data_IF_713405643018
#
_entry.id   IF_713405643018
#
_cell.length_a   1.000
_cell.length_b   1.000
_cell.length_c   1.000
_cell.angle_alpha   90.00
_cell.angle_beta   90.00
_cell.angle_gamma   90.00
#
_symmetry.space_group_name_H-M   'P 1'
#
loop_
_entity.id
_entity.type
_entity.pdbx_description
1 polymer ?
#
# COMPACT_ATOMS: atom_id res chain seq x y z
N UNK A 1 -2.85 -3.52 -18.56
CA UNK A 1 -3.16 -5.07 -18.15
C UNK A 1 -3.76 -5.76 -17.87
N UNK A 2 -3.98 -6.85 -18.71
CA UNK A 2 -5.26 -7.47 -18.28
C UNK A 2 -5.10 -8.48 -17.08
N UNK A 3 -5.46 -8.07 -15.47
CA UNK A 3 -5.69 -8.79 -14.89
C UNK A 3 -6.55 -9.50 -14.78
N UNK A 4 -6.69 -10.66 -15.37
CA UNK A 4 -7.07 -11.82 -15.18
C UNK A 4 -6.96 -12.23 -13.97
N UNK A 5 -7.91 -11.87 -12.87
CA UNK A 5 -7.85 -12.20 -11.30
C UNK A 5 -8.48 -14.00 -11.50
N UNK A 6 -7.86 -15.18 -11.65
CA UNK A 6 -7.92 -16.46 -11.30
C UNK A 6 -8.91 -16.64 -10.49
N UNK A 7 -10.30 -16.09 -10.72
CA UNK A 7 -11.75 -16.69 -9.87
C UNK A 7 -11.46 -18.22 -10.51
N UNK A 8 -10.74 -19.29 -9.58
CA UNK A 8 -10.53 -20.69 -10.01
C UNK A 8 -12.43 -20.83 -10.13
N UNK A 9 -12.21 -20.93 -12.10
CA UNK A 9 -13.47 -21.44 -12.47
C UNK A 9 -13.21 -22.99 -12.77
N UNK A 10 -14.05 -23.40 -11.45
CA UNK A 10 -14.64 -24.67 -12.04
C UNK A 10 -15.79 -24.49 -11.83
N UNK A 11 -15.88 -25.26 -13.50
CA UNK A 11 -17.59 -24.79 -14.42
C UNK A 11 -18.18 -26.11 -13.33
N UNK A 12 -18.50 -25.96 -12.64
CA UNK A 12 -19.36 -27.14 -12.03
C UNK A 12 -19.90 -26.65 -11.24
N UNK A 13 -19.53 -25.52 -10.38
CA UNK A 13 -20.85 -24.48 -9.43
C UNK A 13 -21.53 -23.62 -9.61
N UNK A 14 -22.51 -23.15 -9.66
CA UNK A 14 -23.14 -22.16 -9.91
C UNK A 14 -22.95 -21.29 -8.62
N UNK A 15 -22.06 -20.51 -8.69
CA UNK A 15 -21.10 -19.62 -8.04
C UNK A 15 -21.73 -18.08 -8.77
N UNK A 16 -22.85 -17.58 -7.79
CA UNK A 16 -23.38 -16.28 -7.56
C UNK A 16 -22.28 -14.94 -7.96
N UNK A 17 -22.06 -14.13 -8.91
CA UNK A 17 -20.61 -13.39 -8.37
C UNK A 17 -21.00 -12.56 -7.03
N UNK A 18 -20.14 -12.66 -6.30
CA UNK A 18 -20.27 -11.73 -4.79
C UNK A 18 -19.14 -10.26 -4.36
N UNK A 19 -18.79 -9.57 -4.30
CA UNK A 19 -18.33 -8.76 -3.76
C UNK A 19 -16.97 -9.30 -2.87
N UNK A 20 -16.56 -8.99 -2.95
CA UNK A 20 -15.28 -9.27 -1.63
C UNK A 20 -15.08 -8.72 -0.36
N UNK A 21 -14.61 -9.83 0.53
CA UNK A 21 -14.90 -9.35 1.90
C UNK A 21 -13.07 -9.62 2.21
N UNK A 22 -12.85 -9.13 3.68
CA UNK A 22 -11.97 -9.75 4.24
C UNK A 22 -11.24 -11.08 4.83
N UNK A 23 -12.40 -11.92 4.37
CA UNK A 23 -11.87 -13.51 4.35
C UNK A 23 -11.38 -13.88 3.42
N UNK A 24 -11.52 -13.12 1.89
CA UNK A 24 -10.48 -13.50 0.48
C UNK A 24 -9.65 -13.07 0.36
N UNK A 25 -8.42 -12.25 1.58
CA UNK A 25 -7.38 -11.33 1.38
C UNK A 25 -6.19 -12.33 1.38
N UNK A 26 -6.15 -13.57 1.98
CA UNK A 26 -5.15 -14.35 1.92
C UNK A 26 -5.48 -15.30 0.48
N UNK A 27 -6.52 -15.08 -0.17
CA UNK A 27 -6.56 -16.09 -1.61
C UNK A 27 -6.07 -15.16 -2.82
N UNK A 28 -6.07 -14.14 -2.50
CA UNK A 28 -5.57 -12.70 -3.28
C UNK A 28 -4.58 -12.24 -3.43
N UNK A 29 -3.19 -13.11 -3.03
CA UNK A 29 -1.87 -12.75 -2.99
C UNK A 29 -1.33 -11.80 -4.13
N UNK A 30 -1.84 -11.77 -5.38
CA UNK A 30 -1.34 -10.92 -6.65
C UNK A 30 -1.85 -9.37 -6.20
N UNK A 31 -3.20 -9.32 -5.71
CA UNK A 31 -3.24 -7.89 -5.40
C UNK A 31 -2.88 -7.23 -4.38
N UNK A 32 -2.60 -8.19 -3.06
CA UNK A 32 -2.42 -7.69 -2.45
C UNK A 32 -0.76 -7.38 -2.51
N UNK A 33 0.11 -8.01 -3.30
CA UNK A 33 1.11 -7.18 -4.48
C UNK A 33 1.41 -6.41 -4.54
N UNK A 34 0.04 -5.69 -5.50
CA UNK A 34 0.26 -4.30 -5.98
C UNK A 34 -0.35 -3.87 -5.36
N UNK A 35 -1.13 -3.72 -4.11
CA UNK A 35 -1.61 -2.49 -3.17
C UNK A 35 -0.20 -2.29 -2.51
N UNK A 36 0.64 -3.27 -2.06
CA UNK A 36 2.19 -2.91 -1.51
C UNK A 36 2.95 -2.34 -2.47
N UNK A 37 2.47 -2.55 -3.66
CA UNK A 37 3.97 -1.98 -4.54
C UNK A 37 3.58 -0.72 -4.87
N UNK A 38 1.97 -0.14 -4.90
CA UNK A 38 1.41 0.97 -5.12
C UNK A 38 2.20 1.81 -4.18
N UNK A 39 2.50 1.35 -2.64
CA UNK A 39 2.66 2.13 -1.46
C UNK A 39 4.09 2.36 -1.61
N UNK A 40 5.14 1.67 -2.40
CA UNK A 40 6.58 1.67 -2.09
C UNK A 40 6.67 2.83 -3.14
N UNK A 41 5.99 2.54 -4.18
CA UNK A 41 6.77 2.94 -6.00
C UNK A 41 5.91 4.25 -5.59
N UNK A 42 4.91 5.11 -5.22
CA UNK A 42 4.48 6.53 -5.66
C UNK A 42 4.03 6.38 -3.78
N UNK A 43 4.57 6.70 -2.49
CA UNK A 43 4.23 6.90 -1.19
C UNK A 43 3.53 8.38 -0.94
N UNK A 44 2.54 8.21 -0.22
CA UNK A 44 1.63 9.04 0.16
C UNK A 44 2.41 10.63 0.37
N UNK A 45 3.48 10.29 1.70
CA UNK A 45 4.27 11.65 1.60
C UNK A 45 5.76 11.29 1.45
N UNK A 46 6.57 11.37 -0.03
CA UNK A 46 7.96 10.95 -0.24
C UNK A 46 9.19 11.32 0.58
N UNK A 47 8.77 12.64 1.96
CA UNK A 47 9.70 12.58 2.61
C UNK A 47 8.68 13.00 4.43
N UNK A 48 8.35 11.91 3.99
CA UNK A 48 7.68 11.75 5.74
C UNK A 48 6.99 13.19 6.38
N UNK A 49 6.73 13.73 7.26
CA UNK A 49 6.08 14.41 8.06
C UNK A 49 7.58 15.26 8.70
N UNK A 50 7.79 16.64 8.42
CA UNK A 50 9.63 16.68 9.06
C UNK A 50 8.95 16.68 10.61
N UNK A 51 10.46 16.35 11.40
CA UNK A 51 10.47 16.35 12.98
C UNK A 51 11.48 17.47 13.28
N UNK A 52 11.73 17.30 14.68
CA UNK A 52 12.53 18.24 15.15
C UNK A 52 13.04 17.70 16.23
N UNK A 53 14.72 17.68 16.63
CA UNK A 53 15.01 17.04 17.11
C UNK A 53 15.18 18.17 18.93
N UNK A 54 14.68 17.22 20.05
CA UNK A 54 14.38 17.66 21.03
C UNK A 54 15.48 17.83 21.92
N UNK A 55 16.81 17.09 21.70
CA UNK A 55 17.93 17.64 22.23
C UNK A 55 19.10 17.26 21.02
N UNK A 56 20.35 17.60 21.41
CA UNK A 56 21.92 17.65 20.89
C UNK A 56 21.86 16.14 20.37
N UNK A 57 22.25 15.67 19.34
CA UNK A 57 22.54 14.22 18.99
C UNK A 57 23.37 14.15 17.62
N UNK A 58 24.19 12.65 17.79
CA UNK A 58 25.01 12.46 16.72
C UNK A 58 24.73 11.07 16.05
N UNK A 59 24.48 11.43 14.79
CA UNK A 59 24.02 10.55 13.84
C UNK A 59 25.28 10.27 13.00
N UNK A 60 25.73 8.88 12.52
CA UNK A 60 26.64 8.73 11.75
C UNK A 60 28.19 9.68 11.15
N UNK A 61 28.22 9.66 12.92
CA UNK A 61 29.60 10.53 12.99
C UNK A 61 29.20 12.62 13.00
N UNK A 62 27.85 13.15 12.09
CA UNK A 62 27.48 14.10 12.15
C UNK A 62 26.69 14.39 13.51
N UNK A 63 26.94 16.14 14.17
CA UNK A 63 26.70 16.25 15.14
C UNK A 63 25.38 17.38 14.55
N UNK A 64 24.28 16.86 15.28
CA UNK A 64 22.95 17.53 14.76
C UNK A 64 22.33 18.01 16.48
N UNK A 65 22.32 19.81 16.09
CA UNK A 65 22.00 20.31 17.36
C UNK A 65 20.66 19.79 18.00
N UNK A 66 20.54 20.24 19.16
CA UNK A 66 18.75 20.94 19.49
C UNK A 66 18.18 21.59 18.87
N UNK A 67 17.02 21.15 18.07
CA UNK A 67 15.76 22.22 17.56
C UNK A 67 16.04 21.65 16.45
N UNK A 68 17.35 20.86 15.73
CA UNK A 68 17.14 21.16 13.95
C UNK A 68 16.15 20.28 13.73
N UNK A 69 15.95 20.59 12.15
CA UNK A 69 14.46 19.82 11.57
C UNK A 69 15.19 18.76 10.73
N UNK A 70 14.73 17.80 10.89
CA UNK A 70 14.83 16.51 10.39
C UNK A 70 13.79 15.82 9.67
N UNK A 71 13.96 15.34 8.11
CA UNK A 71 13.26 15.08 7.33
C UNK A 71 13.43 13.95 6.78
N UNK A 72 13.00 12.83 6.83
CA UNK A 72 12.97 11.56 6.61
C UNK A 72 12.37 11.06 5.25
N UNK A 73 13.58 11.11 4.36
CA UNK A 73 13.48 10.19 2.80
C UNK A 73 12.61 9.19 2.92
N UNK A 74 11.62 8.87 3.17
CA UNK A 74 10.74 8.13 2.45
C UNK A 74 10.87 7.11 1.56
N UNK A 75 10.55 8.40 0.34
CA UNK A 75 10.67 7.60 -0.90
C UNK A 75 12.12 6.70 -0.99
N UNK A 76 13.34 7.50 -1.13
CA UNK A 76 14.83 6.06 -1.08
C UNK A 76 14.60 5.10 -0.16
N UNK A 77 14.06 5.76 0.85
CA UNK A 77 13.95 4.20 1.71
C UNK A 77 13.45 2.73 1.22
N UNK A 78 11.99 3.44 0.52
CA UNK A 78 11.25 2.71 -0.49
C UNK A 78 11.78 2.34 -1.85
N UNK A 79 12.54 2.68 -2.23
CA UNK A 79 13.70 2.76 -3.63
C UNK A 79 14.95 2.40 -3.39
N UNK A 80 14.86 1.82 -2.29
CA UNK A 80 16.44 1.29 -1.91
C UNK A 80 16.78 0.16 -3.02
N UNK A 81 17.78 -0.19 -3.55
CA UNK A 81 17.80 -1.55 -4.28
C UNK A 81 18.28 -2.45 -3.89
N UNK A 82 18.91 -2.25 -2.66
CA UNK A 82 19.42 -3.52 -1.54
C UNK A 82 18.58 -4.07 -0.93
N UNK A 83 17.12 -3.25 -0.88
CA UNK A 83 15.95 -4.02 0.17
C UNK A 83 14.99 -4.24 -1.35
N UNK A 84 14.79 -3.66 -2.26
CA UNK A 84 13.72 -4.15 -3.28
C UNK A 84 13.90 -4.44 -4.39
N UNK A 85 15.47 -4.77 -5.23
CA UNK A 85 16.23 -4.68 -5.81
C UNK A 85 16.29 -3.81 -6.98
N UNK A 86 17.14 -3.90 -8.35
CA UNK A 86 17.64 -2.96 -8.76
C UNK A 86 16.64 -2.51 -9.99
N UNK A 87 15.60 -3.07 -9.90
CA UNK A 87 14.26 -2.43 -10.95
C UNK A 87 13.09 -1.72 -10.15
N UNK A 88 13.98 -0.88 -8.76
CA UNK A 88 13.36 0.10 -7.79
C UNK A 88 12.25 1.10 -8.54
N UNK A 89 13.10 1.19 -9.87
CA UNK A 89 11.76 2.87 -10.74
C UNK A 89 10.96 2.29 -11.37
N UNK A 90 10.80 0.44 -11.60
CA UNK A 90 9.79 0.19 -11.95
C UNK A 90 8.45 -0.43 -11.31
N UNK A 91 7.71 -0.38 -12.06
CA UNK A 91 6.29 -0.77 -11.18
C UNK A 91 5.91 -2.26 -11.01
N UNK A 92 6.47 -3.11 -10.45
CA UNK A 92 6.81 -4.37 -10.50
C UNK A 92 6.18 -5.32 -9.02
N UNK A 93 4.67 -5.69 -9.27
CA UNK A 93 3.98 -6.20 -8.43
C UNK A 93 4.86 -7.77 -7.93
N UNK A 94 5.14 -8.17 -8.71
CA UNK A 94 5.81 -9.60 -8.65
C UNK A 94 7.10 -10.03 -7.53
N UNK A 95 7.54 -8.39 -7.36
CA UNK A 95 8.64 -8.54 -5.89
C UNK A 95 8.17 -9.14 -4.98
N UNK A 96 6.82 -8.71 -4.29
CA UNK A 96 6.22 -9.23 -3.22
C UNK A 96 5.57 -10.81 -3.25
N UNK A 97 6.32 -11.57 -4.27
CA UNK A 97 5.25 -12.63 -3.73
C UNK A 97 6.18 -13.46 -4.14
N UNK A 98 6.13 -14.75 -3.32
CA UNK A 98 6.94 -15.72 -4.10
C UNK A 98 6.04 -17.79 -3.94
N UNK A 99 6.73 -18.28 -4.96
CA UNK A 99 6.15 -19.69 -4.84
C UNK A 99 5.63 -19.91 -3.51
N UNK A 100 4.39 -20.22 -3.46
CA UNK A 100 3.76 -21.04 -1.70
C UNK A 100 4.12 -22.52 -1.80
N UNK A 101 5.21 -22.32 -0.28
CA UNK A 101 6.03 -23.70 -0.27
C UNK A 101 4.71 -24.98 -0.26
N UNK A 102 5.45 -25.88 -1.30
CA UNK A 102 4.59 -27.19 -1.59
C UNK A 102 3.78 -27.40 -2.86
N UNK A 103 3.65 -25.96 -3.39
CA UNK A 103 2.44 -26.05 -4.23
C UNK A 103 3.35 -25.29 -5.29
N UNK A 104 4.88 -25.46 -6.11
CA UNK A 104 5.15 -25.09 -6.61
C UNK A 104 5.02 -24.59 -7.79
N UNK A 105 4.69 -23.57 -9.00
CA UNK A 105 4.03 -23.24 -9.76
C UNK A 105 1.97 -23.59 -10.36
N UNK A 106 1.96 -23.88 -8.92
CA UNK A 106 0.47 -23.70 -8.45
C UNK A 106 0.09 -22.55 -7.58
N UNK A 107 1.04 -22.46 -7.41
CA UNK A 107 -0.23 -21.60 -6.09
C UNK A 107 1.50 -19.87 -5.40
N UNK A 108 1.00 -18.95 -5.22
CA UNK A 108 1.72 -17.80 -4.70
C UNK A 108 1.23 -17.39 -3.52
N UNK A 109 2.23 -16.69 -2.38
CA UNK A 109 2.26 -16.36 -1.57
C UNK A 109 2.83 -14.87 -0.82
N UNK A 110 2.13 -14.02 -0.45
CA UNK A 110 3.02 -12.77 -0.17
C UNK A 110 4.50 -13.24 0.58
N UNK A 111 5.30 -12.60 0.18
CA UNK A 111 6.94 -12.74 0.48
C UNK A 111 7.18 -12.30 2.30
N UNK A 112 7.29 -12.97 3.06
CA UNK A 112 7.91 -12.29 4.32
C UNK A 112 9.60 -12.02 4.54
N UNK A 113 10.22 -12.41 3.67
CA UNK A 113 11.51 -12.25 3.46
C UNK A 113 11.65 -10.42 2.68
N UNK A 114 10.94 -9.78 2.60
CA UNK A 114 10.70 -8.44 1.69
C UNK A 114 9.59 -7.96 2.85
N UNK A 115 10.60 -6.77 3.18
CA UNK A 115 10.02 -5.62 4.39
C UNK A 115 8.58 -5.04 3.84
N UNK A 116 7.31 -5.25 4.43
CA UNK A 116 6.11 -4.57 4.24
C UNK A 116 6.36 -3.32 4.20
N UNK A 117 5.92 -2.22 2.64
CA UNK A 117 6.16 -1.04 2.62
C UNK A 117 5.36 -0.27 3.29
N UNK A 118 4.25 -0.62 3.92
CA UNK A 118 3.56 0.26 4.92
C UNK A 118 4.59 0.60 6.22
N UNK A 119 5.46 -0.21 6.74
CA UNK A 119 6.45 0.20 7.76
C UNK A 119 7.07 1.09 7.44
N UNK A 120 7.56 1.71 6.66
CA UNK A 120 8.10 2.90 6.13
C UNK A 120 6.64 3.93 5.65
N UNK A 121 6.34 3.94 4.60
CA UNK A 121 5.16 4.66 4.04
C UNK A 121 3.91 4.76 5.44
N UNK A 122 3.88 4.51 5.96
CA UNK A 122 3.14 5.26 7.09
C UNK A 122 3.95 5.85 8.10
N UNK A 123 5.69 5.71 8.23
CA UNK A 123 6.06 6.67 8.96
C UNK A 123 6.48 5.29 10.50
N UNK A 124 7.48 6.16 11.17
CA UNK A 124 8.18 5.15 11.57
C UNK A 124 8.73 6.27 12.95
N UNK A 125 9.56 5.18 14.03
CA UNK A 125 9.64 5.89 15.40
C UNK A 125 8.94 6.15 16.95
N UNK A 126 9.33 6.67 17.65
CA UNK A 126 8.69 6.88 19.16
C UNK A 126 8.01 8.34 18.59
N UNK A 127 6.72 8.47 19.26
CA UNK A 127 5.78 9.39 19.82
C UNK A 127 6.67 9.14 21.76
N UNK A 128 7.16 10.43 22.24
CA UNK A 128 7.17 10.89 23.35
C UNK A 128 6.14 11.18 23.80
N UNK A 129 4.98 10.38 24.63
CA UNK A 129 3.97 10.71 25.81
C UNK A 129 4.84 10.86 27.31
N UNK A 130 4.53 11.95 27.36
CA UNK A 130 4.95 12.22 28.98
C UNK A 130 4.33 11.99 29.75
N UNK A 131 3.31 11.11 29.44
CA UNK A 131 2.22 10.26 30.47
C UNK A 131 2.86 8.89 30.33
N UNK A 132 3.21 8.41 31.18
CA UNK A 132 3.30 6.85 30.97
C UNK A 132 2.22 5.83 31.65
N UNK A 133 1.95 6.33 32.92
CA UNK A 133 1.24 5.50 34.17
C UNK A 133 -0.22 5.37 33.36
N UNK A 134 -0.93 6.23 32.68
CA UNK A 134 -2.53 6.12 32.57
C UNK A 134 -2.45 5.03 31.46
N UNK A 135 -1.38 4.63 30.18
CA UNK A 135 -2.05 4.15 29.34
C UNK A 135 -1.78 2.26 29.53
N UNK A 136 -1.18 1.86 30.23
CA UNK A 136 -0.99 0.56 31.28
C UNK A 136 -2.48 -0.04 31.67
N UNK A 137 -3.13 0.92 31.69
CA UNK A 137 -4.66 0.70 32.28
C UNK A 137 -5.60 0.12 30.76
N UNK A 138 -5.24 0.65 29.80
CA UNK A 138 -6.52 0.56 28.62
C UNK A 138 -5.49 -1.24 28.37
N UNK A 139 -6.75 -2.32 28.44
CA UNK A 139 -6.54 -3.39 27.59
C UNK A 139 -6.03 -3.18 25.90
N UNK A 140 -4.83 -4.45 26.24
CA UNK A 140 -4.27 -4.57 24.48
C UNK A 140 -5.14 -4.95 23.62
N UNK A 141 -6.70 -5.33 23.68
CA UNK A 141 -7.12 -5.12 23.10
C UNK A 141 -7.93 -4.09 22.29
N UNK A 142 -7.95 -2.41 22.66
CA UNK A 142 -8.22 -1.84 22.23
C UNK A 142 -7.18 -0.62 21.21
N UNK A 143 -5.53 -1.38 21.38
CA UNK A 143 -4.89 -0.83 20.46
C UNK A 143 -4.73 -2.17 19.77
N UNK A 144 -3.98 -2.31 18.41
CA UNK A 144 -3.81 -3.41 17.52
C UNK A 144 -2.08 -3.55 17.91
N UNK A 145 -2.00 -4.06 19.39
CA UNK A 145 -0.40 -4.31 19.62
C UNK A 145 -0.10 -6.06 19.00
N UNK A 146 -0.56 -6.20 17.81
CA UNK A 146 0.13 -7.38 17.04
C UNK A 146 1.32 -7.30 16.18
N UNK A 147 1.34 -5.97 15.83
CA UNK A 147 2.45 -5.25 15.39
C UNK A 147 3.84 -4.51 15.69
N UNK A 148 3.72 -4.61 17.38
CA UNK A 148 3.91 -3.85 17.86
C UNK A 148 4.26 -4.19 19.05
N UNK A 149 5.47 -5.26 19.76
CA UNK A 149 5.54 -5.71 21.19
C UNK A 149 5.42 -4.74 22.04
N UNK A 150 5.79 -3.16 21.60
CA UNK A 150 6.29 -2.06 22.94
C UNK A 150 4.83 -1.15 23.09
N UNK A 151 4.26 -0.71 23.52
CA UNK A 151 3.06 0.02 23.92
C UNK A 151 3.76 1.24 23.91
N UNK A 152 5.04 2.07 23.22
CA UNK A 152 5.43 3.06 22.63
C UNK A 152 4.56 3.72 21.51
N UNK A 153 3.76 4.58 22.07
CA UNK A 153 2.65 5.54 20.37
C UNK A 153 3.77 5.68 19.46
N UNK A 154 3.78 5.45 18.28
CA UNK A 154 5.19 5.76 17.10
C UNK A 154 4.29 7.03 16.80
N UNK A 155 5.57 7.85 15.80
CA UNK A 155 5.32 8.58 15.22
C UNK A 155 4.55 8.31 13.52
N UNK A 156 4.43 6.78 13.73
CA UNK A 156 3.56 6.09 12.91
C UNK A 156 2.00 6.62 12.55
N UNK A 157 1.45 6.74 11.50
CA UNK A 157 0.24 7.29 10.73
C UNK A 157 -0.69 6.36 11.50
N UNK A 158 -1.17 6.28 12.61
CA UNK A 158 -2.77 5.62 13.33
C UNK A 158 -3.22 5.69 12.66
N UNK A 159 -3.95 5.89 11.19
CA UNK A 159 -4.89 4.82 10.11
C UNK A 159 -4.37 4.18 9.25
N UNK A 160 -3.00 4.00 9.81
CA UNK A 160 -2.23 2.67 8.37
C UNK A 160 -2.94 1.43 8.40
N UNK A 161 -3.62 0.80 9.76
CA UNK A 161 -4.47 -0.45 9.24
C UNK A 161 -5.59 -0.21 8.87
N UNK A 162 -6.36 0.92 8.95
CA UNK A 162 -7.61 0.94 8.26
C UNK A 162 -6.97 1.35 6.53
N UNK A 163 -6.31 2.42 6.29
CA UNK A 163 -5.80 2.46 4.85
C UNK A 163 -5.42 1.44 4.06
N UNK A 164 -4.79 0.42 4.55
CA UNK A 164 -4.36 -0.63 4.19
C UNK A 164 -5.18 -1.42 3.85
N UNK A 165 -6.20 -1.69 4.71
CA UNK A 165 -7.64 -2.60 4.56
C UNK A 165 -8.25 -2.59 3.54
N UNK A 166 -8.72 -0.82 3.57
CA UNK A 166 -9.62 -0.18 2.86
C UNK A 166 -8.88 0.14 1.00
N UNK A 167 -7.92 0.25 1.01
CA UNK A 167 -7.13 0.50 0.00
C UNK A 167 -6.90 -1.08 -0.51
N UNK A 168 -7.30 -2.29 -0.30
CA UNK A 168 -7.15 -3.53 -0.20
C UNK A 168 -8.98 -4.08 -0.76
N UNK A 169 -9.15 -3.56 0.04
CA UNK A 169 -11.15 -4.26 0.02
C UNK A 169 -11.69 -3.19 -1.38
N UNK A 170 -11.45 -1.84 -1.38
CA UNK A 170 -11.43 -1.03 -2.20
C UNK A 170 -11.52 -1.40 -3.78
N UNK A 171 -9.97 -2.06 -4.20
CA UNK A 171 -9.59 -2.34 -5.10
C UNK A 171 -9.88 -3.70 -5.29
N UNK A 172 -9.87 -4.64 -4.80
CA UNK A 172 -10.63 -5.87 -4.48
C UNK A 172 -12.49 -6.26 -5.22
N UNK A 173 -13.31 -4.70 -4.72
CA UNK A 173 -14.40 -4.66 -4.97
C UNK A 173 -14.72 -4.04 -6.48
N UNK A 174 -13.44 -3.45 -6.88
CA UNK A 174 -13.59 -2.33 -7.81
C UNK A 174 -13.29 -3.27 -9.51
N UNK A 175 -12.01 -4.08 -8.69
CA UNK A 175 -11.78 -5.03 -9.71
C UNK A 175 -12.35 -6.05 -10.22
N UNK A 176 -13.67 -6.12 -9.21
CA UNK A 176 -14.42 -7.62 -9.03
C UNK A 176 -15.51 -7.05 -10.49
N UNK A 177 -15.86 -5.63 -10.35
CA UNK A 177 -17.24 -5.03 -11.12
C UNK A 177 -16.98 -4.27 -12.75
N UNK A 178 -15.55 -3.56 -12.00
CA UNK A 178 -14.89 -3.37 -13.58
C UNK A 178 -14.01 -3.30 -14.44
N UNK A 179 -13.79 -3.47 -15.59
CA UNK A 179 -12.45 -3.22 -16.32
C UNK A 179 -12.30 -1.65 -16.29
N UNK A 180 -10.76 -1.44 -16.10
CA UNK A 180 -10.46 -0.61 -16.65
C UNK A 180 -9.92 -0.05 -17.60
N UNK A 181 -10.37 0.99 -18.76
CA UNK A 181 -9.34 1.80 -19.67
C UNK A 181 -8.53 3.06 -19.37
N UNK A 182 -7.29 2.86 -19.10
CA UNK A 182 -6.84 4.61 -19.11
C UNK A 182 -6.36 4.60 -20.70
N UNK A 183 -6.52 6.09 -21.17
CA UNK A 183 -5.49 6.07 -22.52
C UNK A 183 -4.42 5.59 -22.42
N UNK A 184 -4.00 5.41 -23.66
CA UNK A 184 -2.67 4.95 -23.87
C UNK A 184 -1.06 5.70 -23.67
N UNK A 185 -1.51 5.66 -22.29
CA UNK A 185 -0.31 7.07 -21.95
C UNK A 185 0.62 5.75 -21.77
N UNK A 186 2.26 6.45 -21.91
CA UNK A 186 3.33 6.10 -21.26
C UNK A 186 3.56 5.54 -19.63
N UNK A 187 4.40 4.52 -20.32
CA UNK A 187 4.70 3.89 -18.10
C UNK A 187 4.40 4.82 -17.44
N UNK A 188 3.50 5.08 -16.27
CA UNK A 188 3.85 5.72 -15.47
C UNK A 188 5.16 5.53 -14.75
N UNK A 189 6.00 6.50 -14.81
CA UNK A 189 7.22 6.61 -13.66
C UNK A 189 6.92 7.50 -12.44
N UNK A 190 7.06 7.82 -11.10
CA UNK A 190 6.75 8.46 -10.04
C UNK A 190 8.45 9.42 -10.40
N UNK A 191 9.45 8.89 -10.79
CA UNK A 191 10.37 9.81 -11.16
C UNK A 191 10.35 9.54 -12.26
N UNK A 192 10.98 10.79 -13.02
CA UNK A 192 11.29 10.51 -14.67
C UNK A 192 12.60 10.19 -14.73
N UNK A 193 12.99 10.21 -16.28
CA UNK A 193 14.54 9.76 -16.53
C UNK A 193 14.56 10.83 -16.35
N UNK A 194 15.02 11.76 -16.30
CA UNK A 194 15.43 13.04 -15.09
C UNK A 194 16.10 13.07 -13.91
N UNK A 195 15.50 12.18 -13.17
CA UNK A 195 15.30 12.03 -11.68
C UNK A 195 14.72 13.19 -10.92
N UNK A 196 13.79 13.94 -11.55
CA UNK A 196 12.85 14.44 -11.11
C UNK A 196 11.42 13.89 -10.61
N UNK A 197 10.48 14.59 -10.34
CA UNK A 197 8.96 13.94 -9.67
C UNK A 197 8.44 14.21 -11.28
N UNK A 198 8.08 13.24 -11.70
CA UNK A 198 7.20 12.74 -13.00
C UNK A 198 5.92 13.87 -12.95
N UNK A 199 5.80 14.77 -14.49
CA UNK A 199 5.24 15.90 -14.52
C UNK A 199 3.88 15.63 -13.94
N UNK A 200 2.89 14.00 -14.51
CA UNK A 200 2.20 13.83 -14.16
C UNK A 200 1.52 13.46 -12.60
N UNK A 201 2.84 14.25 -11.77
CA UNK A 201 2.04 14.05 -10.11
C UNK A 201 2.18 15.72 -9.79
N UNK A 202 1.02 15.91 -9.18
CA UNK A 202 0.80 17.55 -8.89
C UNK A 202 1.95 17.63 -8.07
N UNK A 203 2.39 18.63 -7.52
CA UNK A 203 3.78 19.18 -6.29
C UNK A 203 3.14 19.71 -5.44
N UNK A 204 3.95 18.99 -4.36
CA UNK A 204 3.47 19.46 -2.74
C UNK A 204 3.69 18.29 -1.69
N UNK A 205 3.35 18.50 -0.55
CA UNK A 205 3.47 17.40 0.54
C UNK A 205 3.04 16.34 0.35
N UNK A 206 1.79 15.81 -0.63
CA UNK A 206 1.42 14.30 -0.83
C UNK A 206 1.48 14.43 -2.47
N UNK A 207 2.20 12.86 -2.07
CA UNK A 207 2.11 12.45 -4.07
C UNK A 207 0.27 12.30 -5.10
N UNK A 208 -0.07 13.17 -5.54
CA UNK A 208 -1.05 13.10 -5.91
C UNK A 208 -1.12 13.07 -7.29
N UNK A 209 -1.77 12.15 -8.17
CA UNK A 209 -1.52 12.12 -9.36
C UNK A 209 -2.72 13.33 -10.08
N UNK A 210 -2.18 14.22 -11.38
CA UNK A 210 -3.07 14.86 -11.98
C UNK A 210 -4.16 14.47 -12.57
N UNK A 211 -5.04 15.17 -12.66
CA UNK A 211 -6.38 14.36 -13.47
C UNK A 211 -6.33 13.86 -14.30
N UNK A 212 -6.51 12.59 -14.58
CA UNK A 212 -6.37 11.82 -16.17
C UNK A 212 -7.92 11.28 -16.45
N UNK A 213 -8.07 11.08 -17.36
CA UNK A 213 -9.23 10.36 -17.96
C UNK A 213 -9.03 8.56 -17.43
N UNK A 214 -10.07 7.96 -17.16
CA UNK A 214 -10.06 6.42 -16.96
C UNK A 214 -11.43 6.21 -17.38
N UNK A 215 -11.97 5.41 -18.02
CA UNK A 215 -13.13 4.78 -18.80
C UNK A 215 -13.32 3.47 -17.99
N UNK A 216 -14.67 3.44 -17.00
CA UNK A 216 -15.04 1.93 -16.48
C UNK A 216 -16.14 1.73 -17.21
N UNK A 217 -15.63 0.44 -17.11
CA UNK A 217 -16.41 -0.21 -18.66
C UNK A 217 -16.78 -1.64 -17.35
N UNK A 218 -18.35 -2.47 -17.15
CA UNK A 218 -18.80 -3.40 -16.15
C UNK A 218 -18.01 -4.27 -17.01
N UNK A 219 -17.56 -5.55 -16.20
CA UNK A 219 -16.69 -6.69 -16.71
C UNK A 219 -17.75 -7.90 -17.14
N UNK A 220 -18.69 -7.65 -16.84
CA UNK A 220 -19.80 -9.14 -16.88
C UNK A 220 -21.00 -8.71 -16.71
N UNK A 221 -22.01 -9.42 -17.35
CA UNK A 221 -23.88 -9.17 -16.93
C UNK A 221 -23.94 -9.45 -15.68
N UNK A 222 -23.35 -10.26 -14.78
CA UNK A 222 -23.53 -11.45 -13.19
C UNK A 222 -22.94 -9.74 -12.90
N UNK A 223 -21.90 -8.55 -12.92
CA UNK A 223 -21.17 -8.24 -12.28
C UNK A 223 -22.48 -6.25 -12.31
N UNK A 224 -22.76 -6.53 -13.88
CA UNK A 224 -24.51 -5.75 -13.94
C UNK A 224 -25.54 -6.01 -13.17
N UNK A 225 -25.55 -7.26 -13.14
CA UNK A 225 -27.07 -7.93 -12.08
C UNK A 225 -26.56 -7.43 -10.77
N UNK A 226 -25.53 -7.74 -10.48
CA UNK A 226 -24.97 -7.55 -8.96
C UNK A 226 -24.99 -6.08 -8.84
N UNK A 227 -24.67 -5.27 -9.79
CA UNK A 227 -24.76 -3.39 -9.05
C UNK A 227 -26.42 -3.17 -9.28
N UNK A 228 -27.28 -3.76 -10.23
CA UNK A 228 -28.59 -3.50 -9.61
C UNK A 228 -29.08 -4.15 -8.99
N UNK A 229 -28.91 -5.16 -7.90
CA UNK A 229 -28.95 -5.73 -6.50
C UNK A 229 -28.93 -4.76 -5.64
N UNK A 230 -27.75 -4.02 -5.76
CA UNK A 230 -27.37 -2.97 -4.96
C UNK A 230 -27.56 -1.65 -5.09
N UNK A 231 -28.94 -1.71 -6.08
CA UNK A 231 -29.38 -0.01 -6.32
C UNK A 231 -28.58 0.82 -7.00
N UNK A 232 -27.56 0.43 -7.61
CA UNK A 232 -26.44 1.17 -8.65
C UNK A 232 -26.73 1.08 -10.27
N UNK A 233 -27.39 2.27 -11.02
CA UNK A 233 -27.94 1.94 -12.36
C UNK A 233 -26.07 2.44 -13.29
N UNK A 234 -26.18 1.16 -13.74
CA UNK A 234 -24.90 1.79 -14.42
C UNK A 234 -25.43 1.05 -16.21
N UNK A 235 -25.74 2.87 -16.68
CA UNK A 235 -25.52 2.36 -18.39
C UNK A 235 -24.22 1.80 -18.80
#
# INVERSE_FOLDING_TARGET
MRVGLPFSGDRRSTRTLRLPTFEDQDKLPLLMAAVMESQRWAPVTPIGVPHRTTEDDVYRGYFIPRGSVIVANQWSMLNSPEEFGEDVLEYNPARFIRPKAGEEGKAVEINPDIRHPANIAFGFGRRWVSFLPLIRLIPATYVNCRRYPDPQLYRACPGSDIAHSALWLTTACLLTVFEFEAPDIEKPSYIGADGMVDPRFDPGFVCHPKKFKCEFKVRSEEARALLGELGMNVQ
#
